data_IF_910615950307
#
_entry.id   IF_910615950307
#
_cell.length_a   1.000
_cell.length_b   1.000
_cell.length_c   1.000
_cell.angle_alpha   90.00
_cell.angle_beta   90.00
_cell.angle_gamma   90.00
#
_symmetry.space_group_name_H-M   'P 1'
#
loop_
_entity.id
_entity.type
_entity.pdbx_description
1 polymer ?
#
# COMPACT_ATOMS: atom_id res chain seq x y z
N UNK A 1 0.14 4.98 -18.09
CA UNK A 1 -0.15 6.07 -18.95
C UNK A 1 -1.78 6.21 -19.19
N UNK A 2 -2.16 7.05 -18.98
CA UNK A 2 -3.89 8.12 -18.69
C UNK A 2 -4.58 7.81 -19.94
N UNK A 3 -3.98 8.74 -20.71
CA UNK A 3 -4.53 8.29 -22.04
C UNK A 3 -3.20 8.51 -23.30
N UNK A 4 -3.47 8.19 -24.79
CA UNK A 4 -2.90 8.37 -25.81
C UNK A 4 -3.59 9.06 -27.13
N UNK A 5 -2.18 9.93 -27.32
CA UNK A 5 -2.72 10.32 -28.41
C UNK A 5 -1.39 11.10 -29.54
N UNK A 6 -1.65 11.92 -30.46
CA UNK A 6 -0.33 13.03 -30.89
C UNK A 6 0.13 14.27 -30.32
N UNK A 7 1.10 14.23 -30.24
CA UNK A 7 0.98 16.25 -30.44
C UNK A 7 0.50 17.01 -31.63
N UNK A 8 -0.32 17.57 -31.28
CA UNK A 8 -1.60 18.19 -31.65
C UNK A 8 -0.41 19.57 -32.82
N UNK A 9 -1.18 19.41 -33.81
CA UNK A 9 -0.57 20.73 -34.87
C UNK A 9 -0.96 22.09 -34.72
N UNK A 10 -1.65 22.45 -33.20
CA UNK A 10 -2.11 23.60 -32.75
C UNK A 10 -0.91 23.88 -31.85
N UNK A 11 0.24 22.98 -31.35
CA UNK A 11 1.48 22.79 -30.63
C UNK A 11 1.98 24.31 -30.19
N UNK A 12 2.09 25.04 -31.35
CA UNK A 12 2.83 26.79 -31.28
C UNK A 12 1.54 27.37 -31.12
N UNK A 13 0.56 27.30 -31.12
CA UNK A 13 -0.27 28.40 -30.88
C UNK A 13 0.23 29.00 -29.49
N UNK A 14 -0.08 30.64 -29.51
CA UNK A 14 0.38 31.05 -27.97
C UNK A 14 -0.72 30.70 -26.70
N UNK A 15 -1.97 30.37 -27.54
CA UNK A 15 -3.15 30.50 -26.18
C UNK A 15 -4.00 29.31 -27.00
N UNK A 16 -4.34 28.07 -25.52
CA UNK A 16 -5.38 26.86 -26.11
C UNK A 16 -6.49 26.91 -25.39
N UNK A 17 -7.98 27.28 -25.35
CA UNK A 17 -8.66 27.27 -24.46
C UNK A 17 -8.39 27.74 -22.93
N UNK A 18 -7.92 29.32 -23.48
CA UNK A 18 -8.05 30.52 -22.78
C UNK A 18 -6.48 29.88 -21.72
N UNK A 19 -5.67 28.86 -22.10
CA UNK A 19 -4.51 28.79 -21.28
C UNK A 19 -3.19 29.18 -22.29
N UNK A 20 -2.56 29.80 -21.95
CA UNK A 20 -1.02 30.46 -22.28
C UNK A 20 -0.28 28.90 -22.37
N UNK A 21 0.03 28.82 -23.89
CA UNK A 21 0.99 27.94 -24.19
C UNK A 21 2.58 28.42 -23.98
N UNK A 22 3.00 27.63 -23.42
CA UNK A 22 4.77 28.08 -22.50
C UNK A 22 5.92 27.07 -22.93
N UNK A 23 6.84 26.75 -22.82
CA UNK A 23 7.49 26.05 -23.55
C UNK A 23 7.17 25.19 -22.36
N UNK A 24 7.11 24.87 -21.64
CA UNK A 24 6.85 23.82 -20.78
C UNK A 24 5.63 22.96 -20.78
N UNK A 25 4.68 23.45 -22.01
CA UNK A 25 3.21 23.14 -22.12
C UNK A 25 3.29 22.58 -23.46
N UNK A 26 2.13 21.92 -24.09
CA UNK A 26 1.95 21.34 -25.18
C UNK A 26 0.45 21.08 -25.52
N UNK A 27 0.13 20.90 -26.97
CA UNK A 27 -1.15 20.54 -27.05
C UNK A 27 -1.34 19.25 -27.22
N UNK A 28 -2.16 18.25 -27.11
CA UNK A 28 -2.18 17.10 -27.18
C UNK A 28 -4.07 16.72 -27.76
N UNK A 29 -3.31 16.00 -29.00
CA UNK A 29 -4.72 15.48 -29.54
C UNK A 29 -4.93 13.75 -28.83
N UNK A 30 -6.18 13.90 -28.39
CA UNK A 30 -6.33 13.25 -27.30
C UNK A 30 -6.85 11.43 -28.32
N UNK A 31 -6.53 10.76 -28.67
CA UNK A 31 -7.02 9.57 -29.47
C UNK A 31 -7.98 8.46 -28.24
N UNK A 32 -7.37 7.98 -27.27
CA UNK A 32 -7.71 6.78 -26.69
C UNK A 32 -7.69 7.65 -24.89
N UNK A 33 -8.85 7.33 -24.05
CA UNK A 33 -8.25 7.23 -22.64
C UNK A 33 -8.73 6.59 -21.82
N UNK A 34 -7.64 5.93 -20.73
CA UNK A 34 -7.11 4.48 -20.31
C UNK A 34 -8.05 4.73 -18.66
N UNK A 35 -7.75 6.17 -18.23
CA UNK A 35 -8.29 6.48 -16.83
C UNK A 35 -9.31 7.72 -17.11
N UNK A 36 -10.38 7.64 -16.99
CA UNK A 36 -11.08 8.99 -17.08
C UNK A 36 -11.34 9.43 -16.42
N UNK A 37 -11.18 9.26 -14.64
CA UNK A 37 -11.06 10.03 -14.01
C UNK A 37 -9.86 11.05 -13.56
N UNK A 38 -8.74 10.92 -14.49
CA UNK A 38 -7.25 11.22 -14.29
C UNK A 38 -7.58 12.68 -14.81
N UNK A 39 -7.12 13.88 -13.12
CA UNK A 39 -7.34 14.86 -12.79
C UNK A 39 -6.66 15.53 -13.37
N UNK A 40 -6.92 16.67 -14.50
CA UNK A 40 -6.09 17.61 -15.39
C UNK A 40 -5.64 18.91 -14.77
N UNK A 41 -4.54 19.38 -13.65
CA UNK A 41 -4.04 20.65 -13.40
C UNK A 41 -4.14 21.44 -14.23
N UNK A 42 -3.69 21.06 -15.80
CA UNK A 42 -4.22 22.60 -16.37
C UNK A 42 -4.81 23.38 -16.77
N UNK A 43 -6.24 22.47 -16.24
CA UNK A 43 -7.47 22.58 -17.10
C UNK A 43 -8.28 22.95 -15.73
N UNK A 44 -7.97 23.45 -14.69
CA UNK A 44 -8.62 23.65 -13.49
C UNK A 44 -8.98 22.09 -12.82
N UNK A 45 -8.03 21.63 -12.43
CA UNK A 45 -8.73 20.18 -11.82
C UNK A 45 -9.63 18.92 -12.16
N UNK A 46 -9.89 19.26 -13.69
CA UNK A 46 -11.05 18.62 -13.86
C UNK A 46 -10.68 17.27 -14.53
N UNK A 47 -11.39 16.09 -14.25
CA UNK A 47 -11.09 14.80 -14.59
C UNK A 47 -11.49 15.08 -16.41
N UNK A 48 -10.49 14.13 -16.93
CA UNK A 48 -10.51 13.86 -17.84
C UNK A 48 -11.62 13.16 -19.10
N UNK A 49 -12.46 12.38 -18.23
CA UNK A 49 -13.31 12.65 -19.21
C UNK A 49 -14.25 13.49 -19.70
N UNK A 50 -14.45 14.51 -18.59
CA UNK A 50 -15.10 15.88 -18.63
C UNK A 50 -14.59 16.67 -20.03
N UNK A 51 -13.79 16.33 -20.62
CA UNK A 51 -13.62 17.09 -22.25
C UNK A 51 -14.33 16.45 -23.11
N UNK A 52 -15.41 15.23 -23.06
CA UNK A 52 -16.19 14.75 -23.93
C UNK A 52 -15.85 13.47 -25.14
N UNK A 53 -16.10 13.01 -25.77
CA UNK A 53 -15.85 11.58 -26.53
C UNK A 53 -14.34 12.20 -27.57
N UNK A 54 -13.83 10.86 -27.11
CA UNK A 54 -12.35 11.35 -27.96
C UNK A 54 -12.93 11.12 -29.91
N UNK A 55 -11.87 11.87 -30.68
CA UNK A 55 -10.91 13.05 -29.85
C UNK A 55 -11.03 14.07 -29.88
N UNK A 56 -10.93 14.91 -29.00
CA UNK A 56 -10.18 15.94 -28.38
C UNK A 56 -8.86 16.48 -28.01
N UNK A 57 -8.84 17.75 -28.23
CA UNK A 57 -7.38 18.36 -27.86
C UNK A 57 -7.45 19.27 -26.40
N UNK A 58 -6.22 18.82 -25.92
CA UNK A 58 -6.12 18.84 -24.16
C UNK A 58 -4.42 19.50 -24.37
N UNK A 59 -4.26 20.35 -23.15
CA UNK A 59 -3.20 21.00 -22.61
C UNK A 59 -2.73 20.41 -21.82
N UNK A 60 -1.47 19.64 -21.90
CA UNK A 60 -0.49 19.16 -21.00
C UNK A 60 1.02 20.04 -20.85
N UNK A 61 1.39 19.56 -19.58
CA UNK A 61 2.77 19.32 -19.34
C UNK A 61 3.57 18.96 -19.99
N UNK A 62 4.44 19.12 -20.59
CA UNK A 62 5.48 18.60 -21.13
C UNK A 62 6.53 17.41 -20.39
N UNK A 63 6.67 17.78 -19.38
CA UNK A 63 6.97 16.66 -18.13
C UNK A 63 6.13 15.39 -17.83
N UNK A 64 4.64 15.55 -18.52
CA UNK A 64 4.07 14.57 -17.96
C UNK A 64 3.73 13.53 -19.49
N UNK A 65 4.42 13.77 -20.68
CA UNK A 65 4.32 13.37 -21.61
C UNK A 65 4.91 11.74 -21.99
N UNK A 66 5.06 10.76 -22.22
CA UNK A 66 5.99 10.14 -22.63
C UNK A 66 6.11 9.47 -24.04
N UNK A 67 6.87 10.41 -24.85
CA UNK A 67 7.23 9.91 -26.28
C UNK A 67 7.32 8.99 -26.79
N UNK A 68 6.89 8.10 -27.67
CA UNK A 68 7.00 7.11 -28.54
C UNK A 68 7.20 6.99 -29.68
N UNK A 69 8.56 6.61 -30.55
CA UNK A 69 8.22 6.33 -31.58
C UNK A 69 8.54 4.79 -32.24
N UNK A 70 7.17 4.71 -33.12
CA UNK A 70 6.59 3.01 -33.12
C UNK A 70 8.45 2.01 -33.99
N UNK A 71 9.27 3.41 -34.49
CA UNK A 71 10.26 2.63 -35.40
C UNK A 71 11.35 2.07 -34.17
N UNK A 72 11.30 2.65 -33.10
CA UNK A 72 12.75 1.98 -32.19
C UNK A 72 13.03 0.61 -31.47
N UNK A 73 11.63 -0.10 -31.84
CA UNK A 73 11.77 -1.24 -31.57
C UNK A 73 11.81 -2.55 -33.02
N UNK A 74 12.80 -1.97 -33.16
CA UNK A 74 13.53 -3.57 -33.58
C UNK A 74 13.99 -4.85 -32.85
N UNK A 75 13.32 -5.17 -32.54
CA UNK A 75 14.30 -6.47 -31.97
C UNK A 75 15.52 -6.79 -32.01
N UNK A 76 16.93 -6.00 -30.74
CA UNK A 76 18.06 -6.59 -30.65
C UNK A 76 17.94 -7.03 -29.29
N UNK A 77 17.90 -8.70 -29.31
CA UNK A 77 18.40 -9.59 -28.42
C UNK A 77 19.96 -9.11 -28.81
N UNK A 78 20.46 -8.80 -27.85
CA UNK A 78 21.79 -8.79 -27.49
C UNK A 78 22.58 -9.98 -26.05
N UNK A 79 23.42 -10.58 -26.16
CA UNK A 79 23.76 -11.52 -25.23
C UNK A 79 24.45 -10.35 -24.12
N UNK A 80 24.01 -10.32 -22.88
CA UNK A 80 24.79 -9.26 -21.88
C UNK A 80 26.35 -9.70 -21.27
N UNK A 81 26.79 -8.41 -21.32
CA UNK A 81 28.46 -7.99 -21.56
C UNK A 81 28.94 -8.54 -20.01
N UNK A 82 29.71 -9.50 -19.71
CA UNK A 82 30.06 -9.93 -18.52
C UNK A 82 31.31 -8.67 -17.68
N UNK A 83 31.02 -7.76 -16.78
CA UNK A 83 31.92 -7.53 -15.66
C UNK A 83 32.77 -7.83 -14.68
N UNK A 84 34.34 -7.87 -14.91
CA UNK A 84 34.30 -8.09 -13.77
C UNK A 84 34.57 -7.71 -12.13
N UNK A 85 35.11 -8.20 -11.03
CA UNK A 85 35.13 -7.87 -9.86
C UNK A 85 35.05 -6.69 -9.32
N UNK A 86 34.35 -6.24 -8.09
CA UNK A 86 34.80 -5.03 -7.43
C UNK A 86 35.81 -4.84 -6.33
N UNK A 87 36.09 -4.17 -6.26
CA UNK A 87 37.48 -3.40 -5.31
C UNK A 87 36.85 -2.71 -4.14
N UNK A 88 37.28 -2.73 -2.96
CA UNK A 88 36.61 -2.68 -1.77
C UNK A 88 36.32 -0.82 -1.10
N UNK A 89 35.64 -0.92 -0.04
CA UNK A 89 35.61 0.12 0.55
C UNK A 89 35.01 1.14 0.28
N UNK A 90 33.94 1.75 1.45
CA UNK A 90 33.65 2.14 2.61
C UNK A 90 32.52 2.49 3.14
N UNK A 91 32.21 1.78 4.10
CA UNK A 91 31.08 2.32 5.07
C UNK A 91 30.81 4.27 5.42
N UNK A 92 29.88 4.46 5.40
CA UNK A 92 29.49 5.70 6.25
C UNK A 92 27.96 5.82 7.03
N UNK A 93 27.95 5.59 8.10
CA UNK A 93 27.00 5.94 8.83
C UNK A 93 26.24 7.65 9.09
N UNK A 94 25.51 8.37 8.52
CA UNK A 94 24.91 9.30 8.85
C UNK A 94 23.56 9.62 9.65
N UNK A 95 23.23 9.60 10.63
CA UNK A 95 22.60 9.83 11.79
C UNK A 95 22.20 11.13 11.63
N UNK A 96 20.60 12.10 10.74
CA UNK A 96 20.64 13.29 11.26
C UNK A 96 18.60 13.00 11.82
N UNK A 97 18.38 13.76 13.16
CA UNK A 97 17.54 13.93 14.09
C UNK A 97 16.59 15.15 12.88
N UNK A 98 15.26 15.10 13.37
CA UNK A 98 14.46 16.45 13.88
C UNK A 98 13.63 16.65 12.65
N UNK A 99 12.26 17.47 12.89
CA UNK A 99 11.56 17.64 13.83
C UNK A 99 10.30 17.26 12.86
N UNK A 100 8.78 17.45 13.80
CA UNK A 100 7.49 17.23 13.54
C UNK A 100 6.98 18.97 13.77
N UNK A 101 6.33 18.96 12.32
CA UNK A 101 5.79 19.79 12.32
C UNK A 101 4.15 19.78 12.47
N UNK A 102 3.37 20.74 13.07
CA UNK A 102 1.73 20.76 13.64
C UNK A 102 1.36 21.74 12.43
N UNK A 103 -0.04 21.17 12.18
CA UNK A 103 -1.08 21.73 12.22
C UNK A 103 -2.71 20.66 12.69
N UNK A 104 -3.28 21.53 13.18
CA UNK A 104 -4.55 21.20 13.01
C UNK A 104 -5.46 20.39 14.15
N UNK A 105 -5.46 21.14 15.20
CA UNK A 105 -6.30 20.72 16.25
C UNK A 105 -8.07 21.22 15.79
N UNK A 106 -8.70 19.56 16.45
CA UNK A 106 -10.47 20.40 17.19
C UNK A 106 -10.35 19.33 17.62
N UNK A 107 -11.48 19.47 18.89
CA UNK A 107 -12.04 18.82 19.76
C UNK A 107 -11.09 17.41 20.74
N UNK A 108 -10.96 18.62 21.73
CA UNK A 108 -10.48 17.72 23.60
C UNK A 108 -11.95 17.11 23.98
N UNK A 109 -11.48 15.89 23.27
CA UNK A 109 -12.56 14.63 24.52
C UNK A 109 -11.62 13.76 24.95
N UNK A 110 -11.81 13.56 26.58
CA UNK A 110 -10.56 12.56 27.13
C UNK A 110 -9.87 12.05 26.62
N UNK A 111 -8.68 11.97 26.05
CA UNK A 111 -7.88 10.90 25.45
C UNK A 111 -7.03 10.06 26.05
N UNK A 112 -8.14 8.64 26.18
CA UNK A 112 -7.54 7.78 26.44
C UNK A 112 -5.88 7.73 25.36
N UNK A 113 -5.26 7.29 25.97
CA UNK A 113 -3.48 7.26 25.29
C UNK A 113 -3.44 6.31 24.61
N UNK A 114 -4.14 6.08 22.91
CA UNK A 114 -4.40 5.21 22.11
C UNK A 114 -2.87 5.65 21.40
N UNK A 115 -1.80 4.70 20.75
CA UNK A 115 -0.70 4.75 19.76
C UNK A 115 -1.60 3.87 18.59
N UNK A 116 -0.90 4.65 17.36
CA UNK A 116 -1.19 4.03 16.50
C UNK A 116 -0.51 2.57 16.16
N UNK A 117 -0.85 1.84 15.29
CA UNK A 117 -0.99 0.43 15.40
C UNK A 117 -0.03 0.20 14.00
N UNK A 118 0.58 1.11 13.58
CA UNK A 118 1.41 1.02 12.37
C UNK A 118 2.30 1.18 12.32
N UNK A 119 3.07 1.87 13.71
CA UNK A 119 4.31 1.59 14.21
C UNK A 119 4.98 0.41 14.67
N UNK A 120 4.19 -0.36 14.94
CA UNK A 120 4.10 -2.05 14.77
C UNK A 120 4.49 -3.12 13.65
N UNK A 121 4.28 -2.55 13.12
CA UNK A 121 4.40 -3.34 11.53
C UNK A 121 6.28 -3.29 11.04
N UNK A 122 6.57 -2.75 12.20
CA UNK A 122 8.38 -2.52 11.33
C UNK A 122 9.18 -3.51 12.89
N UNK A 123 8.46 -3.53 13.56
CA UNK A 123 8.92 -4.07 15.24
C UNK A 123 8.49 -5.75 15.58
N UNK A 124 9.32 -6.56 16.36
CA UNK A 124 9.30 -7.40 17.23
C UNK A 124 7.84 -7.49 17.31
N UNK A 125 6.80 -8.53 16.33
CA UNK A 125 5.32 -9.01 17.24
C UNK A 125 5.28 -10.03 17.82
N UNK A 126 6.38 -10.58 18.19
CA UNK A 126 6.79 -11.69 19.04
C UNK A 126 6.33 -11.89 20.37
N UNK A 127 5.82 -12.50 21.30
CA UNK A 127 4.76 -12.97 22.99
C UNK A 127 3.86 -13.04 22.08
N UNK A 128 3.13 -13.15 23.23
CA UNK A 128 1.92 -14.41 23.53
C UNK A 128 0.90 -14.29 22.63
N UNK A 129 1.32 -15.49 21.94
CA UNK A 129 0.36 -16.35 20.89
C UNK A 129 -0.71 -16.99 21.81
N UNK A 130 -1.54 -16.21 22.47
CA UNK A 130 -2.23 -17.00 23.21
C UNK A 130 -3.97 -17.28 22.01
N UNK A 131 -2.87 -18.45 21.00
CA UNK A 131 -3.52 -19.72 20.89
C UNK A 131 -3.93 -20.22 21.58
N UNK A 132 -5.55 -20.60 22.19
CA UNK A 132 -5.86 -21.55 22.83
C UNK A 132 -6.34 -21.07 23.79
N UNK A 133 -6.21 -20.41 25.47
CA UNK A 133 -6.98 -20.30 26.21
C UNK A 133 -7.46 -18.94 26.72
N UNK A 134 -7.13 -17.72 26.30
CA UNK A 134 -8.23 -17.23 27.32
C UNK A 134 -9.74 -17.22 27.14
N UNK A 135 -10.17 -16.98 27.87
CA UNK A 135 -12.00 -17.37 27.90
C UNK A 135 -11.66 -15.77 27.19
N UNK A 136 -12.62 -15.87 26.36
CA UNK A 136 -12.91 -14.75 24.82
C UNK A 136 -14.10 -13.85 25.73
N UNK A 137 -13.53 -13.12 26.76
CA UNK A 137 -14.61 -12.45 27.27
C UNK A 137 -14.88 -11.01 26.55
N UNK A 138 -16.25 -11.10 25.23
CA UNK A 138 -16.30 -10.15 24.42
C UNK A 138 -17.12 -9.41 25.25
N UNK A 139 -17.03 -7.98 25.02
CA UNK A 139 -18.01 -6.71 25.56
C UNK A 139 -19.13 -6.60 24.63
N UNK A 140 -20.32 -7.24 25.49
CA UNK A 140 -21.88 -7.30 24.90
C UNK A 140 -22.06 -6.51 23.97
N UNK A 141 -22.07 -4.73 24.65
CA UNK A 141 -22.15 -3.77 23.92
C UNK A 141 -21.54 -3.32 22.64
N UNK A 142 -20.18 -3.67 23.00
CA UNK A 142 -19.28 -3.31 21.76
C UNK A 142 -19.23 -3.99 20.61
N UNK A 143 -19.57 -5.47 21.16
CA UNK A 143 -19.97 -6.40 19.76
C UNK A 143 -21.15 -5.81 18.94
N UNK A 144 -22.94 -5.89 19.84
CA UNK A 144 -23.94 -4.86 19.61
C UNK A 144 -23.28 -3.98 18.47
N UNK A 145 -22.84 -2.78 19.10
CA UNK A 145 -22.03 -1.55 18.53
C UNK A 145 -21.12 -1.77 17.09
N UNK A 146 -20.75 -2.90 17.35
CA UNK A 146 -19.64 -3.01 16.08
C UNK A 146 -20.79 -4.08 15.01
N UNK A 147 -21.74 -4.37 15.55
CA UNK A 147 -22.72 -5.69 14.36
C UNK A 147 -23.56 -3.81 13.72
N UNK A 148 -24.03 -3.13 14.68
CA UNK A 148 -24.77 -1.97 14.10
C UNK A 148 -23.88 -0.79 13.23
N UNK A 149 -22.31 -1.04 13.27
CA UNK A 149 -21.80 0.61 12.60
C UNK A 149 -21.31 -0.39 11.42
N UNK A 150 -20.56 -1.77 11.37
CA UNK A 150 -20.33 -2.68 10.44
C UNK A 150 -21.43 -3.28 9.46
N UNK A 151 -22.61 -3.54 9.68
CA UNK A 151 -23.86 -3.75 9.37
C UNK A 151 -23.48 -5.08 8.42
N UNK A 152 -24.20 -5.55 7.59
CA UNK A 152 -24.12 -6.69 6.48
C UNK A 152 -22.99 -6.67 6.01
N UNK A 153 -22.59 -7.64 5.24
CA UNK A 153 -21.37 -7.90 4.30
C UNK A 153 -22.37 -7.78 2.83
N UNK A 154 -21.61 -7.50 1.84
CA UNK A 154 -21.75 -7.10 0.30
C UNK A 154 -21.99 -8.32 0.12
N UNK A 155 -23.47 -8.24 -0.44
CA UNK A 155 -23.69 -9.56 -1.22
C UNK A 155 -23.82 -9.83 -2.88
N UNK A 156 -22.93 -8.37 -3.33
CA UNK A 156 -22.69 -8.09 -4.19
C UNK A 156 -21.14 -7.55 -4.52
N UNK A 157 -20.43 -8.00 -5.08
CA UNK A 157 -19.23 -6.96 -5.59
C UNK A 157 -19.84 -6.16 -7.12
N UNK A 158 -18.80 -4.86 -6.87
CA UNK A 158 -18.71 -4.66 -8.19
C UNK A 158 -16.95 -4.49 -8.60
N UNK A 159 -16.90 -5.16 -9.76
CA UNK A 159 -15.22 -5.75 -10.09
C UNK A 159 -15.00 -4.69 -11.07
N UNK A 160 -15.81 -3.46 -11.01
CA UNK A 160 -15.15 -2.68 -12.04
C UNK A 160 -14.14 -1.71 -11.53
N UNK A 161 -12.84 -1.97 -11.92
CA UNK A 161 -11.48 -0.87 -11.18
C UNK A 161 -11.95 0.66 -11.14
N UNK A 162 -12.61 1.09 -10.16
CA UNK A 162 -12.89 2.51 -10.94
C UNK A 162 -11.35 3.36 -10.48
N UNK A 163 -10.58 3.12 -9.89
CA UNK A 163 -8.87 3.64 -10.17
C UNK A 163 -7.77 2.99 -9.60
N UNK A 164 -6.71 2.98 -10.30
CA UNK A 164 -5.33 2.41 -10.68
C UNK A 164 -4.80 3.34 -9.26
N UNK A 165 -5.10 4.48 -8.99
CA UNK A 165 -4.50 5.01 -7.88
C UNK A 165 -5.03 4.50 -6.24
N UNK A 166 -4.07 3.70 -5.67
CA UNK A 166 -4.54 2.98 -4.57
C UNK A 166 -4.20 3.90 -3.38
N UNK A 167 -5.08 3.49 -1.80
CA UNK A 167 -4.90 4.39 -1.03
C UNK A 167 -3.84 3.49 -0.43
N UNK A 168 -2.39 4.21 0.80
CA UNK A 168 -1.40 3.76 0.94
C UNK A 168 -2.41 2.96 2.40
N UNK A 169 -1.57 1.38 1.90
CA UNK A 169 -1.78 0.77 3.46
C UNK A 169 -1.60 1.07 4.17
N UNK A 170 0.42 1.51 4.76
CA UNK A 170 0.74 1.90 5.84
C UNK A 170 -0.25 2.89 6.67
N UNK A 171 -0.77 3.77 5.78
CA UNK A 171 -1.75 5.19 6.08
C UNK A 171 -3.05 4.08 6.93
N UNK A 172 -3.68 2.57 6.25
CA UNK A 172 -4.70 2.14 7.02
C UNK A 172 -4.66 1.40 8.30
N UNK A 173 -3.08 0.94 8.64
CA UNK A 173 -2.34 0.61 10.05
C UNK A 173 -2.48 2.47 11.08
N UNK A 174 -2.03 3.24 10.36
CA UNK A 174 -2.34 4.48 11.03
C UNK A 174 -3.25 4.94 11.40
N UNK A 175 -4.26 4.51 10.92
CA UNK A 175 -5.71 5.07 11.29
C UNK A 175 -6.34 4.05 12.28
N UNK A 176 -5.70 3.20 12.73
CA UNK A 176 -6.13 2.69 13.89
C UNK A 176 -5.36 3.30 15.51
N UNK A 177 -5.66 3.90 16.17
CA UNK A 177 -5.40 3.97 17.58
C UNK A 177 -5.93 3.19 18.64
N UNK A 178 -4.95 2.36 19.32
CA UNK A 178 -5.53 1.62 20.12
C UNK A 178 -4.56 2.35 21.43
N UNK A 179 -5.13 1.62 22.70
CA UNK A 179 -4.29 1.81 24.01
C UNK A 179 -3.23 1.06 23.70
N UNK A 180 -2.14 1.67 24.39
CA UNK A 180 -0.49 0.94 23.89
C UNK A 180 -0.68 0.16 24.95
N UNK A 181 -0.81 -0.14 25.96
CA UNK A 181 -1.06 -1.46 27.39
C UNK A 181 -1.92 -2.37 26.84
N UNK A 182 -2.93 -2.22 25.60
CA UNK A 182 -3.97 -3.26 25.85
C UNK A 182 -3.37 -4.70 25.20
N UNK A 183 -3.68 -5.67 25.90
CA UNK A 183 -3.06 -7.16 25.82
C UNK A 183 -2.92 -7.44 24.20
N UNK A 184 -3.88 -7.63 23.80
CA UNK A 184 -4.43 -7.57 22.10
C UNK A 184 -3.87 -6.75 21.34
N UNK A 185 -3.29 -5.88 21.77
CA UNK A 185 -2.86 -4.66 20.09
C UNK A 185 -2.26 -5.79 19.42
N UNK A 186 -0.99 -5.99 19.83
CA UNK A 186 -0.32 -6.90 19.20
C UNK A 186 -0.50 -8.01 18.29
N UNK A 187 -1.56 -8.28 18.57
CA UNK A 187 -2.26 -9.70 18.20
C UNK A 187 -3.27 -9.47 16.79
N UNK A 188 -3.91 -7.86 17.55
CA UNK A 188 -4.65 -7.58 16.52
C UNK A 188 -3.83 -7.03 15.38
N UNK A 189 -3.08 -6.58 15.69
CA UNK A 189 -1.74 -6.02 14.30
C UNK A 189 -1.48 -7.18 13.53
N UNK A 190 -0.88 -8.20 14.03
CA UNK A 190 -1.14 -9.31 12.94
C UNK A 190 -1.91 -9.81 12.45
N UNK A 191 -3.08 -10.01 12.73
CA UNK A 191 -4.15 -10.83 12.00
C UNK A 191 -4.39 -9.75 11.04
N UNK A 192 -4.76 -8.27 11.45
CA UNK A 192 -5.09 -7.66 10.09
C UNK A 192 -4.20 -7.24 9.29
N UNK A 193 -3.03 -7.60 9.84
CA UNK A 193 -1.19 -7.42 8.24
C UNK A 193 -1.30 -8.90 7.69
N UNK A 194 -1.96 -9.98 8.36
CA UNK A 194 -2.18 -11.13 7.49
C UNK A 194 -3.02 -11.70 6.64
N UNK A 195 -4.50 -10.46 7.25
CA UNK A 195 -5.52 -10.78 6.39
C UNK A 195 -5.37 -9.58 5.16
N UNK A 196 -4.53 -8.45 5.47
CA UNK A 196 -4.24 -8.04 3.70
C UNK A 196 -3.17 -8.18 3.37
N UNK A 197 -2.19 -9.07 3.64
CA UNK A 197 -0.73 -8.93 2.95
C UNK A 197 -1.03 -10.69 2.67
N UNK A 198 -1.23 -11.35 1.73
CA UNK A 198 -1.17 -12.91 1.61
C UNK A 198 -0.41 -13.05 0.64
N UNK A 199 1.02 -13.68 1.99
CA UNK A 199 2.15 -14.34 1.15
C UNK A 199 2.29 -15.26 -0.28
N UNK A 200 3.09 -14.76 -0.93
CA UNK A 200 3.41 -15.81 -2.09
C UNK A 200 3.65 -17.04 -1.71
N UNK A 201 3.19 -17.69 -2.14
CA UNK A 201 3.28 -19.39 -1.54
C UNK A 201 4.46 -20.01 -1.91
N UNK A 202 5.11 -19.62 -2.87
CA UNK A 202 6.50 -20.16 -3.26
C UNK A 202 7.22 -19.29 -2.92
N UNK A 203 7.53 -17.86 -2.43
CA UNK A 203 8.63 -17.85 -1.51
C UNK A 203 8.32 -17.84 0.30
N UNK A 204 7.02 -18.25 0.06
CA UNK A 204 6.88 -18.47 1.73
C UNK A 204 7.42 -20.01 2.13
N UNK A 205 7.25 -21.46 1.02
CA UNK A 205 7.77 -21.97 0.78
C UNK A 205 9.74 -22.37 0.37
N UNK A 206 10.06 -21.30 -0.34
CA UNK A 206 11.45 -21.28 -0.22
C UNK A 206 12.17 -20.97 1.12
N UNK A 207 11.43 -19.87 1.75
CA UNK A 207 11.51 -19.05 3.31
C UNK A 207 11.62 -20.56 3.64
N UNK A 208 10.75 -21.35 4.27
CA UNK A 208 10.83 -22.34 5.04
C UNK A 208 11.57 -23.82 5.12
N UNK A 209 12.12 -23.65 3.72
CA UNK A 209 12.89 -24.33 3.18
C UNK A 209 14.98 -23.84 3.69
N UNK A 210 15.04 -22.55 3.27
CA UNK A 210 16.29 -21.86 4.17
C UNK A 210 15.87 -21.89 5.42
N UNK A 211 14.54 -21.62 6.21
CA UNK A 211 15.04 -21.40 7.66
C UNK A 211 14.86 -22.80 8.62
N UNK A 212 14.88 -23.88 7.84
CA UNK A 212 14.95 -25.19 8.24
C UNK A 212 16.73 -25.89 8.58
N UNK A 213 17.30 -24.83 7.73
CA UNK A 213 18.96 -25.20 7.91
C UNK A 213 19.43 -23.98 8.74
N UNK A 214 18.80 -23.33 9.56
CA UNK A 214 19.27 -22.49 10.79
C UNK A 214 19.16 -23.34 11.89
N UNK A 215 20.27 -22.77 12.68
CA UNK A 215 19.95 -23.33 14.23
C UNK A 215 19.79 -22.06 15.20
N UNK A 216 18.51 -22.36 15.83
CA UNK A 216 17.61 -22.86 15.77
C UNK A 216 16.80 -22.79 14.40
N UNK A 217 16.20 -23.90 13.84
CA UNK A 217 15.15 -23.50 12.52
C UNK A 217 14.27 -22.16 13.12
N UNK A 218 14.16 -21.83 12.03
CA UNK A 218 12.95 -20.94 12.00
C UNK A 218 12.16 -20.71 11.11
N UNK A 219 10.65 -20.57 11.04
CA UNK A 219 9.18 -20.84 9.92
C UNK A 219 9.23 -19.39 10.15
N UNK A 220 8.53 -19.50 8.23
CA UNK A 220 7.91 -18.30 7.90
C UNK A 220 6.95 -17.83 9.23
N UNK A 221 6.35 -18.40 9.53
CA UNK A 221 5.32 -17.93 10.94
C UNK A 221 6.09 -17.30 12.38
N UNK A 222 7.29 -17.48 12.26
CA UNK A 222 8.31 -17.06 13.26
C UNK A 222 9.04 -15.98 12.98
N UNK A 223 9.39 -16.00 11.71
CA UNK A 223 10.37 -14.78 10.87
C UNK A 223 9.08 -13.51 10.66
N UNK A 224 7.76 -13.59 10.72
CA UNK A 224 6.98 -13.20 9.84
C UNK A 224 6.79 -12.19 11.12
N UNK A 225 7.10 -12.79 12.13
CA UNK A 225 6.54 -11.88 13.75
C UNK A 225 8.17 -11.12 14.55
N UNK A 226 9.11 -11.97 14.26
CA UNK A 226 10.51 -11.16 14.80
C UNK A 226 11.45 -10.48 13.89
N UNK A 227 11.01 -10.92 12.74
CA UNK A 227 11.80 -10.09 11.45
C UNK A 227 11.48 -9.62 10.51
N UNK A 228 9.87 -8.83 10.74
CA UNK A 228 9.10 -8.62 9.70
C UNK A 228 9.27 -7.59 8.30
N UNK A 229 10.47 -6.65 8.39
CA UNK A 229 11.16 -6.21 7.52
C UNK A 229 11.82 -6.92 6.79
N UNK A 230 12.97 -8.24 6.93
CA UNK A 230 13.51 -8.77 6.67
C UNK A 230 12.96 -9.69 5.91
N UNK A 231 11.12 -10.27 6.30
CA UNK A 231 10.28 -11.60 5.63
C UNK A 231 10.18 -10.77 4.34
N UNK A 232 9.70 -9.44 4.34
CA UNK A 232 8.80 -8.52 3.30
C UNK A 232 9.64 -8.33 2.17
N UNK A 233 11.05 -7.80 2.37
CA UNK A 233 12.02 -8.06 1.50
C UNK A 233 12.36 -9.24 0.81
N UNK A 234 11.98 -10.77 1.32
CA UNK A 234 12.37 -11.68 0.70
C UNK A 234 11.25 -12.57 -0.01
N UNK A 235 9.46 -12.23 0.61
CA UNK A 235 8.60 -12.74 0.59
C UNK A 235 7.58 -11.78 -0.18
N UNK A 236 6.97 -11.81 -1.56
CA UNK A 236 6.16 -11.14 -2.56
C UNK A 236 4.36 -11.01 -1.29
N UNK A 237 4.02 -10.18 -1.17
CA UNK A 237 2.44 -10.40 -0.89
C UNK A 237 1.64 -9.48 -1.67
N UNK A 238 0.77 -10.15 -1.78
CA UNK A 238 -0.24 -9.64 -2.83
C UNK A 238 -1.81 -9.25 -1.92
N UNK A 239 -2.20 -8.14 -2.06
CA UNK A 239 -3.73 -8.02 -1.76
C UNK A 239 -4.57 -8.39 -2.50
N UNK A 240 -5.09 -8.81 -1.84
CA UNK A 240 -6.31 -9.86 -2.42
C UNK A 240 -7.40 -8.84 -3.47
N UNK A 241 -8.41 -9.06 -4.20
CA UNK A 241 -9.41 -8.37 -4.53
C UNK A 241 -10.64 -7.88 -3.34
N UNK A 242 -11.61 -7.36 -3.60
CA UNK A 242 -12.48 -6.69 -2.71
C UNK A 242 -13.10 -7.72 -2.24
N UNK A 243 -13.71 -8.92 -3.13
CA UNK A 243 -14.30 -10.23 -2.53
C UNK A 243 -13.44 -10.99 -1.78
N UNK A 244 -12.61 -10.76 -1.79
CA UNK A 244 -11.66 -11.97 -1.05
C UNK A 244 -10.93 -10.92 0.18
N UNK A 245 -10.50 -9.81 0.11
CA UNK A 245 -10.12 -9.01 1.20
C UNK A 245 -11.23 -8.81 2.13
N UNK A 246 -11.93 -8.11 1.60
CA UNK A 246 -13.09 -7.29 2.60
C UNK A 246 -13.86 -8.81 3.36
N UNK A 247 -14.07 -10.11 3.04
CA UNK A 247 -14.63 -10.58 4.26
C UNK A 247 -13.36 -11.13 5.66
N UNK A 248 -11.92 -11.31 4.82
CA UNK A 248 -11.12 -11.59 6.10
C UNK A 248 -10.92 -10.45 6.73
N UNK A 249 -10.96 -9.53 6.38
CA UNK A 249 -10.20 -7.56 7.07
C UNK A 249 -11.85 -8.15 8.05
N UNK A 250 -13.01 -7.90 7.74
CA UNK A 250 -14.20 -7.72 8.28
C UNK A 250 -13.83 -8.63 9.60
N UNK A 251 -13.63 -10.22 9.24
CA UNK A 251 -13.84 -11.28 10.41
C UNK A 251 -12.71 -11.10 11.65
N UNK A 252 -11.31 -9.87 10.71
CA UNK A 252 -10.49 -10.08 12.16
C UNK A 252 -10.99 -9.04 13.10
N UNK A 253 -12.00 -7.82 12.18
CA UNK A 253 -12.70 -7.01 12.97
C UNK A 253 -13.92 -6.84 14.09
N UNK A 254 -14.60 -7.85 13.02
CA UNK A 254 -15.25 -8.72 14.78
C UNK A 254 -15.09 -9.77 15.03
N UNK A 255 -13.88 -10.27 15.22
CA UNK A 255 -13.33 -11.18 16.34
C UNK A 255 -12.61 -10.28 17.09
N UNK A 256 -11.83 -9.09 17.00
CA UNK A 256 -10.94 -8.49 17.90
C UNK A 256 -11.60 -7.62 18.70
N UNK A 257 -12.56 -6.48 17.63
CA UNK A 257 -13.18 -5.25 18.25
C UNK A 257 -13.71 -5.76 19.82
N UNK A 258 -14.45 -6.45 19.85
CA UNK A 258 -15.23 -6.41 21.21
C UNK A 258 -13.83 -7.07 22.03
N UNK A 259 -13.50 -7.73 22.07
CA UNK A 259 -12.50 -8.62 23.06
C UNK A 259 -11.93 -7.69 24.27
N UNK A 260 -11.91 -7.66 25.07
CA UNK A 260 -12.04 -7.47 26.72
C UNK A 260 -10.43 -7.80 27.00
N UNK A 261 -9.88 -6.48 27.53
CA UNK A 261 -8.67 -6.19 28.22
C UNK A 261 -8.57 -7.00 29.10
N UNK A 262 -7.44 -7.88 29.79
CA UNK A 262 -7.64 -8.81 31.15
C UNK A 262 -7.16 -7.31 32.15
N UNK A 263 -6.90 -6.24 32.38
CA UNK A 263 -6.33 -5.81 33.56
C UNK A 263 -7.57 -4.08 33.16
N UNK A 264 -7.55 -3.60 32.46
CA UNK A 264 -8.39 -2.65 31.86
C UNK A 264 -9.72 -2.82 31.61
N UNK A 265 -10.19 -4.21 31.72
CA UNK A 265 -11.39 -4.57 31.04
C UNK A 265 -11.95 -3.61 30.43
N UNK A 266 -11.58 -3.38 29.83
CA UNK A 266 -12.02 -2.30 28.83
C UNK A 266 -12.23 -3.50 26.85
N UNK A 267 -12.68 -2.96 26.20
CA UNK A 267 -12.66 -3.40 24.88
C UNK A 267 -11.32 -3.34 23.93
N UNK A 268 -11.51 -4.03 23.10
CA UNK A 268 -9.96 -3.57 22.26
C UNK A 268 -10.72 -2.41 21.14
N UNK A 269 -11.59 -2.61 20.77
CA UNK A 269 -12.23 -0.85 19.94
C UNK A 269 -13.24 -0.33 20.99
N UNK A 270 -12.49 1.06 20.97
CA UNK A 270 -13.64 2.05 21.10
C UNK A 270 -14.51 2.48 19.57
N UNK A 271 -15.22 3.20 20.23
CA UNK A 271 -16.27 3.79 19.43
C UNK A 271 -15.96 4.32 18.14
N UNK A 272 -14.85 4.79 18.05
CA UNK A 272 -14.15 5.47 17.02
C UNK A 272 -13.52 4.45 15.88
N UNK A 273 -12.88 3.70 17.11
CA UNK A 273 -12.24 2.29 16.17
C UNK A 273 -13.51 1.66 15.48
N UNK A 274 -14.75 1.53 15.87
CA UNK A 274 -15.67 1.03 14.85
C UNK A 274 -15.66 1.38 14.01
N UNK A 275 -15.81 2.86 14.03
CA UNK A 275 -16.17 3.82 12.48
C UNK A 275 -14.83 3.76 11.66
N UNK A 276 -13.62 3.84 12.22
CA UNK A 276 -12.01 3.54 11.37
C UNK A 276 -12.56 2.38 10.81
N UNK A 277 -13.02 1.43 11.29
CA UNK A 277 -13.17 -0.06 10.60
C UNK A 277 -14.44 0.27 9.70
N UNK A 278 -15.46 0.66 9.95
CA UNK A 278 -16.04 0.73 8.47
C UNK A 278 -15.67 1.29 7.51
N UNK A 279 -15.37 2.84 7.88
CA UNK A 279 -14.24 2.96 7.25
C UNK A 279 -13.12 2.31 6.20
N UNK A 280 -12.48 1.61 6.64
CA UNK A 280 -11.54 0.76 5.95
C UNK A 280 -12.20 -0.40 5.36
N UNK A 281 -13.49 -0.87 5.72
CA UNK A 281 -14.20 -1.59 5.04
C UNK A 281 -14.87 -1.39 3.74
N UNK A 282 -15.21 0.11 3.85
CA UNK A 282 -15.69 1.20 2.69
C UNK A 282 -14.25 0.90 1.43
N UNK A 283 -13.23 1.30 1.75
CA UNK A 283 -12.25 1.45 0.79
C UNK A 283 -11.79 0.51 0.25
N UNK A 284 -11.96 -0.99 1.25
CA UNK A 284 -11.90 -2.32 0.29
C UNK A 284 -12.80 -2.84 -0.69
N UNK A 285 -14.00 -2.19 -0.36
CA UNK A 285 -15.29 -2.64 -1.03
C UNK A 285 -15.39 -1.85 -1.98
N UNK A 286 -14.71 -0.61 -2.56
CA UNK A 286 -14.24 0.04 -3.54
C UNK A 286 -13.20 0.15 -4.05
N UNK A 287 -12.17 -1.48 -3.94
CA UNK A 287 -11.10 -2.03 -4.82
C UNK A 287 -9.95 -1.23 -4.16
N UNK A 288 -10.00 0.13 -3.32
CA UNK A 288 -9.02 1.17 -2.99
C UNK A 288 -7.41 0.84 -2.54
N UNK A 289 -7.65 -0.30 -1.89
CA UNK A 289 -6.47 -1.19 -1.28
C UNK A 289 -5.97 -2.88 -2.12
N UNK A 290 -7.06 -2.90 -3.15
CA UNK A 290 -6.61 -4.07 -3.96
C UNK A 290 -5.89 -4.18 -4.76
N UNK A 291 -4.36 -4.99 -5.16
CA UNK A 291 -3.35 -4.84 -5.87
C UNK A 291 -4.29 -5.08 -7.50
N UNK A 292 -3.78 -4.39 -8.53
CA UNK A 292 -4.90 -3.80 -9.55
C UNK A 292 -4.43 -5.57 -10.03
N UNK A 293 -5.09 -5.89 -10.93
CA UNK A 293 -4.86 -7.37 -12.17
C UNK A 293 -3.70 -6.95 -12.65
N UNK A 294 -2.91 -8.10 -13.01
CA UNK A 294 -1.97 -7.80 -14.13
C UNK A 294 -0.76 -6.99 -13.68
N UNK A 295 -0.72 -6.24 -12.78
CA UNK A 295 0.53 -5.30 -13.07
C UNK A 295 1.58 -6.06 -11.93
N UNK A 296 2.64 -6.42 -12.43
CA UNK A 296 3.44 -6.55 -11.38
C UNK A 296 4.17 -5.66 -10.79
N UNK A 297 3.83 -6.01 -8.95
CA UNK A 297 4.03 -5.07 -8.05
C UNK A 297 5.23 -5.21 -7.29
N UNK A 298 5.99 -6.08 -7.80
CA UNK A 298 7.35 -6.90 -7.06
C UNK A 298 8.31 -7.17 -8.41
N UNK A 299 9.96 -6.23 -8.26
CA UNK A 299 10.86 -6.05 -9.03
C UNK A 299 11.91 -6.95 -8.36
N UNK A 300 12.86 -8.22 -8.71
CA UNK A 300 13.79 -8.64 -8.10
C UNK A 300 15.36 -8.01 -8.04
N UNK A 301 15.41 -7.34 -7.05
CA UNK A 301 16.28 -6.40 -7.30
C UNK A 301 17.89 -7.22 -6.91
N UNK A 302 18.05 -8.24 -6.23
CA UNK A 302 19.58 -8.89 -5.75
C UNK A 302 18.49 -10.09 -5.26
N UNK A 303 19.57 -11.29 -4.81
CA UNK A 303 19.76 -12.70 -4.09
C UNK A 303 20.42 -12.38 -2.49
N UNK A 304 19.85 -12.66 -1.53
CA UNK A 304 20.55 -12.69 -0.26
C UNK A 304 21.29 -14.03 -0.02
N UNK A 305 22.60 -13.97 -0.14
CA UNK A 305 24.06 -14.54 -0.49
C UNK A 305 23.49 -15.34 0.73
N UNK A 306 23.51 -14.55 1.77
CA UNK A 306 23.43 -15.16 3.55
C UNK A 306 22.12 -16.00 3.81
N UNK A 307 21.10 -15.77 3.16
CA UNK A 307 19.74 -16.33 2.96
C UNK A 307 19.79 -17.26 1.92
N UNK A 308 20.58 -18.01 2.21
CA UNK A 308 20.89 -19.11 0.70
C UNK A 308 20.36 -19.16 -0.60
N UNK A 309 20.69 -17.77 -1.00
CA UNK A 309 20.49 -17.32 -2.55
C UNK A 309 18.85 -16.81 -2.69
N UNK A 310 18.43 -16.53 -1.38
CA UNK A 310 16.64 -16.07 -1.47
C UNK A 310 16.67 -14.34 -2.49
N UNK A 311 15.41 -14.62 -2.75
CA UNK A 311 15.45 -13.11 -3.99
C UNK A 311 14.87 -11.99 -3.18
N UNK A 312 15.73 -10.82 -3.26
CA UNK A 312 15.40 -9.78 -2.44
C UNK A 312 14.39 -8.79 -3.76
N UNK A 313 13.28 -8.50 -2.97
CA UNK A 313 12.23 -7.72 -3.57
C UNK A 313 12.13 -6.50 -3.34
N UNK A 314 11.89 -5.69 -4.05
CA UNK A 314 11.84 -4.00 -4.19
C UNK A 314 10.33 -4.23 -4.77
N UNK A 315 9.36 -3.53 -3.71
CA UNK A 315 7.34 -3.29 -3.81
C UNK A 315 6.98 -2.12 -4.44
N UNK A 316 6.62 -2.16 -5.60
CA UNK A 316 5.84 -0.63 -5.90
C UNK A 316 4.96 -0.78 -4.68
N UNK A 317 3.79 -1.15 -4.47
CA UNK A 317 2.84 -1.05 -3.56
C UNK A 317 3.20 -0.41 -2.25
N UNK A 318 2.40 1.46 -1.91
CA UNK A 318 2.73 1.93 -1.44
C UNK A 318 3.61 2.64 -1.39
N UNK A 319 4.28 3.68 -1.27
CA UNK A 319 5.74 4.41 -1.27
C UNK A 319 5.13 5.71 -1.11
N UNK A 320 5.34 5.83 0.61
CA UNK A 320 5.86 7.04 0.88
C UNK A 320 6.41 7.63 2.30
N UNK A 321 7.16 8.40 2.18
CA UNK A 321 7.50 9.19 3.48
C UNK A 321 6.86 10.93 3.58
N UNK A 322 6.26 10.74 1.99
CA UNK A 322 5.43 12.14 1.73
C UNK A 322 4.48 11.69 0.54
N UNK A 323 5.22 11.75 -0.54
CA UNK A 323 5.18 10.59 -2.22
C UNK A 323 5.97 10.38 -2.51
N UNK A 324 6.97 9.74 -1.88
CA UNK A 324 8.48 9.01 -2.17
C UNK A 324 8.55 7.20 -2.27
N UNK A 325 8.81 6.97 -3.78
CA UNK A 325 9.23 5.82 -3.77
C UNK A 325 9.89 6.06 -5.57
N UNK A 326 10.15 6.89 -6.07
CA UNK A 326 11.26 7.51 -7.21
C UNK A 326 12.33 8.44 -6.53
N UNK A 327 12.46 8.42 -5.60
CA UNK A 327 13.59 9.48 -5.33
C UNK A 327 14.57 8.00 -5.17
N UNK A 328 14.63 7.38 -5.62
CA UNK A 328 15.93 6.72 -5.89
C UNK A 328 16.99 7.62 -7.11
N UNK A 329 18.07 7.62 -6.65
CA UNK A 329 18.70 9.10 -7.53
C UNK A 329 18.56 7.90 -8.96
N UNK A 330 18.27 8.34 -9.95
CA UNK A 330 19.16 7.93 -11.19
C UNK A 330 20.39 7.86 -11.07
N UNK A 331 20.89 6.61 -11.21
CA UNK A 331 22.49 6.73 -10.97
C UNK A 331 22.60 7.08 -12.71
N UNK A 332 23.44 7.99 -12.77
CA UNK A 332 23.58 8.00 -14.58
C UNK A 332 25.01 7.15 -14.91
#
# INVERSE_FOLDING_TARGET
>A
IIATGQISVHKDDKVFDAINISPTRTIVDVSEVRVPGAIIATHGKRPLDSFGPVPFSIVFLQSHLRTYSPSTFQTQVQPLPVLPPPCHHSSMVGSLNSHPDQLGSMAETEVEDGASIGTLLSQDLSGSSTSEDFPRNMDSASKATGAEILGHDPEHWDNVIHSHVLKDIWHVFNMFYISATHGLRKQFTRELRDAIFIPDEEDKTRINIWGSTQAPPRTYEILRNSCPQWLRAQCKHIIPPPNILYPLVANVFRTYGPLIDSDSKKPLFTPDNWKTAKNILKLIKNGYLSDPPGIPLYTVIGLDKKAGGLPIYRCACGTNSTEGGVHTHIRS
#
